data_IF_834069074433
#
_entry.id   IF_834069074433
#
_cell.length_a   1.000
_cell.length_b   1.000
_cell.length_c   1.000
_cell.angle_alpha   90.00
_cell.angle_beta   90.00
_cell.angle_gamma   90.00
#
_symmetry.space_group_name_H-M   'P 1'
#
loop_
_entity.id
_entity.type
_entity.pdbx_description
1 polymer ?
#
# COMPACT_ATOMS: atom_id res chain seq x y z
N UNK A 1 -23.08 19.28 -9.07
CA UNK A 1 -21.42 19.10 -9.35
C UNK A 1 -20.92 17.81 -8.54
N UNK A 2 -20.79 17.35 -7.31
CA UNK A 2 -20.16 16.35 -7.24
C UNK A 2 -20.88 15.00 -7.83
N UNK A 3 -22.33 14.64 -7.64
CA UNK A 3 -23.04 13.78 -8.19
C UNK A 3 -22.85 13.58 -9.75
N UNK A 4 -22.11 14.70 -10.45
CA UNK A 4 -21.92 14.12 -12.15
C UNK A 4 -20.08 13.96 -12.00
N UNK A 5 -18.93 14.38 -10.97
CA UNK A 5 -18.02 13.44 -10.60
C UNK A 5 -18.25 12.40 -10.49
N UNK A 6 -19.16 11.38 -9.34
CA UNK A 6 -19.31 10.51 -8.93
C UNK A 6 -19.87 9.86 -10.28
N UNK A 7 -20.33 10.27 -11.30
CA UNK A 7 -21.22 9.95 -12.69
C UNK A 7 -19.71 9.09 -13.22
N UNK A 8 -18.71 10.28 -13.70
CA UNK A 8 -17.88 9.82 -14.27
C UNK A 8 -16.44 9.31 -14.14
N UNK A 9 -16.36 8.97 -12.42
CA UNK A 9 -16.01 8.09 -11.77
C UNK A 9 -16.41 6.46 -12.27
N UNK A 10 -17.66 6.15 -11.97
CA UNK A 10 -18.20 5.05 -12.09
C UNK A 10 -18.10 4.85 -13.90
N UNK A 11 -18.03 5.74 -14.76
CA UNK A 11 -17.86 5.23 -15.99
C UNK A 11 -16.58 4.85 -16.44
N UNK A 12 -15.60 5.67 -15.71
CA UNK A 12 -14.20 5.49 -15.24
C UNK A 12 -13.70 3.83 -14.86
N UNK A 13 -14.35 3.80 -13.85
CA UNK A 13 -13.86 2.71 -13.35
C UNK A 13 -14.75 1.13 -13.96
N UNK A 14 -15.87 1.51 -14.74
CA UNK A 14 -16.69 0.14 -15.71
C UNK A 14 -16.03 0.41 -16.98
N UNK A 15 -15.21 1.35 -17.74
CA UNK A 15 -14.43 1.30 -18.49
C UNK A 15 -13.04 0.84 -18.60
N UNK A 16 -12.64 0.73 -17.31
CA UNK A 16 -10.85 0.02 -16.63
C UNK A 16 -10.64 -0.98 -17.65
N UNK A 17 -9.72 -1.22 -18.08
CA UNK A 17 -9.21 -2.61 -18.34
C UNK A 17 -9.17 -3.69 -17.73
N UNK A 18 -8.89 -3.51 -16.67
CA UNK A 18 -8.70 -4.23 -15.61
C UNK A 18 -10.38 -5.11 -15.33
N UNK A 19 -11.54 -4.19 -15.70
CA UNK A 19 -12.99 -4.32 -15.46
C UNK A 19 -13.36 -4.76 -16.19
N UNK A 20 -12.90 -4.59 -17.67
CA UNK A 20 -13.36 -5.48 -18.73
C UNK A 20 -11.88 -6.96 -18.79
N UNK A 21 -11.52 -7.25 -18.07
CA UNK A 21 -10.65 -8.61 -17.89
C UNK A 21 -12.00 -9.89 -17.63
N UNK A 22 -11.76 -10.76 -18.08
CA UNK A 22 -12.60 -12.34 -17.64
C UNK A 22 -13.41 -12.18 -16.55
N UNK A 23 -14.55 -13.03 -16.48
CA UNK A 23 -15.17 -13.46 -15.74
C UNK A 23 -15.12 -13.70 -14.66
N UNK A 24 -13.82 -14.44 -14.68
CA UNK A 24 -13.35 -15.42 -13.69
C UNK A 24 -12.12 -14.35 -12.20
N UNK A 25 -11.68 -13.75 -12.60
CA UNK A 25 -10.83 -12.85 -12.16
C UNK A 25 -12.17 -11.87 -11.14
N UNK A 26 -13.15 -11.12 -11.67
CA UNK A 26 -14.05 -10.81 -10.75
C UNK A 26 -14.73 -12.35 -9.88
N UNK A 27 -14.78 -12.93 -10.52
CA UNK A 27 -15.24 -14.23 -9.46
C UNK A 27 -14.66 -14.02 -8.74
N UNK A 28 -13.17 -14.34 -8.64
CA UNK A 28 -12.08 -14.76 -7.65
C UNK A 28 -11.86 -13.41 -6.58
N UNK A 29 -12.29 -11.95 -6.80
CA UNK A 29 -11.83 -10.55 -6.16
C UNK A 29 -13.13 -11.16 -5.17
N UNK A 30 -14.48 -11.11 -5.79
CA UNK A 30 -15.53 -11.21 -4.78
C UNK A 30 -15.62 -12.27 -3.74
N UNK A 31 -14.47 -13.89 -4.01
CA UNK A 31 -14.39 -14.56 -3.33
C UNK A 31 -13.49 -14.26 -1.74
N UNK A 32 -12.55 -13.98 -2.43
CA UNK A 32 -11.59 -12.97 -1.44
C UNK A 32 -12.09 -11.63 -1.03
N UNK A 33 -12.61 -11.37 -1.37
CA UNK A 33 -13.38 -9.87 -0.55
C UNK A 33 -14.54 -10.63 0.46
N UNK A 34 -15.06 -11.78 0.41
CA UNK A 34 -15.96 -12.49 1.37
C UNK A 34 -14.99 -13.13 2.13
N UNK A 35 -14.14 -13.67 1.81
CA UNK A 35 -13.44 -14.54 2.58
C UNK A 35 -12.71 -13.63 3.97
N UNK A 36 -12.14 -12.46 3.23
CA UNK A 36 -11.39 -11.88 3.96
C UNK A 36 -12.07 -10.68 4.81
N UNK A 37 -13.38 -10.56 4.35
CA UNK A 37 -14.27 -9.49 5.13
C UNK A 37 -14.81 -10.16 6.02
N UNK A 38 -15.21 -11.33 5.75
CA UNK A 38 -15.78 -12.69 6.61
C UNK A 38 -15.41 -12.77 7.79
N UNK A 39 -13.95 -12.99 7.44
CA UNK A 39 -12.40 -13.14 8.60
C UNK A 39 -12.11 -12.33 9.60
N UNK A 40 -11.95 -10.55 8.82
CA UNK A 40 -12.45 -9.56 9.72
C UNK A 40 -13.11 -9.07 10.35
N UNK A 41 -14.67 -9.62 10.20
CA UNK A 41 -15.74 -9.83 11.03
C UNK A 41 -15.83 -11.06 11.89
N UNK A 42 -15.03 -12.22 12.14
CA UNK A 42 -15.08 -13.28 12.77
C UNK A 42 -13.87 -12.42 14.12
N UNK A 43 -12.87 -11.78 13.39
CA UNK A 43 -12.05 -11.76 13.84
C UNK A 43 -12.40 -10.43 15.20
N UNK A 44 -13.05 -9.77 14.51
CA UNK A 44 -13.86 -8.57 15.71
C UNK A 44 -14.86 -9.25 16.67
N UNK A 45 -15.23 -10.06 16.30
CA UNK A 45 -16.22 -11.03 17.37
C UNK A 45 -15.45 -11.43 18.51
N UNK A 46 -14.70 -12.25 18.10
CA UNK A 46 -13.89 -13.20 18.48
C UNK A 46 -12.28 -12.30 19.66
N UNK A 47 -12.34 -11.18 18.98
CA UNK A 47 -11.34 -10.15 19.56
C UNK A 47 -11.53 -9.99 21.20
N UNK A 48 -13.11 -10.32 21.40
CA UNK A 48 -13.08 -9.92 22.86
C UNK A 48 -13.22 -11.14 23.76
N UNK A 49 -13.38 -12.43 23.37
CA UNK A 49 -12.78 -13.67 23.64
C UNK A 49 -11.89 -14.20 24.15
N UNK A 50 -10.64 -13.53 22.84
CA UNK A 50 -9.28 -13.68 22.88
C UNK A 50 -8.60 -12.72 23.92
N UNK A 51 -8.90 -11.32 24.11
CA UNK A 51 -8.53 -10.78 24.80
C UNK A 51 -8.87 -11.51 26.35
N UNK A 52 -9.93 -11.45 26.46
CA UNK A 52 -10.70 -12.12 27.82
C UNK A 52 -9.57 -13.34 28.32
N UNK A 53 -9.56 -14.54 27.58
CA UNK A 53 -8.84 -15.38 27.96
C UNK A 53 -7.24 -15.20 27.63
N UNK A 54 -6.49 -14.37 26.99
CA UNK A 54 -4.81 -13.72 26.99
C UNK A 54 -4.65 -13.35 28.49
N UNK A 55 -5.63 -12.28 28.77
CA UNK A 55 -5.63 -11.66 29.71
C UNK A 55 -6.52 -11.76 30.93
N UNK A 56 -7.04 -12.62 31.63
CA UNK A 56 -7.99 -12.94 32.31
C UNK A 56 -8.41 -12.00 33.48
N UNK A 57 -7.43 -11.37 34.01
CA UNK A 57 -7.24 -10.26 35.11
C UNK A 57 -7.80 -8.67 34.65
N UNK A 58 -7.33 -8.43 33.84
CA UNK A 58 -7.95 -6.89 33.10
C UNK A 58 -9.12 -7.02 31.92
N UNK A 59 -9.63 -6.24 32.07
CA UNK A 59 -11.15 -5.74 31.19
C UNK A 59 -10.62 -5.67 29.84
N UNK A 60 -11.01 -6.90 29.28
CA UNK A 60 -11.13 -6.43 27.55
C UNK A 60 -10.89 -5.09 26.97
N UNK A 61 -11.82 -4.22 27.56
CA UNK A 61 -11.46 -2.74 26.65
C UNK A 61 -9.93 -1.89 26.80
N UNK A 62 -10.01 -2.52 28.43
CA UNK A 62 -8.51 -1.59 28.78
C UNK A 62 -7.65 -2.49 28.05
N UNK A 63 -7.53 -3.80 27.80
CA UNK A 63 -6.46 -4.28 26.58
C UNK A 63 -6.86 -3.73 25.45
N UNK A 64 -7.78 -3.88 24.72
CA UNK A 64 -7.61 -3.26 23.48
C UNK A 64 -7.34 -1.56 23.45
N UNK A 65 -7.94 -0.74 24.03
CA UNK A 65 -7.06 0.66 24.17
C UNK A 65 -5.97 0.48 24.30
N UNK A 66 -5.20 -0.22 25.08
CA UNK A 66 -3.75 -0.13 25.19
C UNK A 66 -2.95 -0.37 23.77
N UNK A 67 -3.50 -1.25 22.89
CA UNK A 67 -3.01 -1.92 21.69
C UNK A 67 -3.57 -1.11 20.35
N UNK A 68 -4.88 -0.42 20.71
CA UNK A 68 -4.55 0.82 19.61
C UNK A 68 -3.60 1.68 18.80
N UNK A 69 -2.56 2.08 19.72
CA UNK A 69 -1.65 2.27 18.95
C UNK A 69 -0.97 2.06 18.01
N UNK A 70 -0.74 0.53 17.95
CA UNK A 70 0.08 0.01 17.13
C UNK A 70 -1.05 -0.81 15.71
N UNK A 71 -2.51 -0.78 16.11
CA UNK A 71 -3.10 -0.94 15.74
C UNK A 71 -3.09 0.28 14.22
N UNK A 72 -3.37 1.89 14.68
CA UNK A 72 -3.13 2.81 14.21
C UNK A 72 -1.91 3.13 13.29
N UNK A 73 -0.72 2.75 13.81
CA UNK A 73 0.82 2.79 13.18
C UNK A 73 1.09 1.69 11.97
N UNK A 74 0.45 0.17 12.36
CA UNK A 74 0.10 -0.58 11.39
C UNK A 74 -0.72 0.28 10.19
N UNK A 75 -1.96 0.40 10.55
CA UNK A 75 -2.76 0.91 9.78
C UNK A 75 -2.20 1.99 8.87
N UNK A 76 -1.60 3.28 9.04
CA UNK A 76 -0.70 4.45 8.48
C UNK A 76 0.04 4.14 7.17
N UNK A 77 1.16 2.97 7.90
CA UNK A 77 2.50 1.94 7.03
C UNK A 77 1.51 1.16 5.73
N UNK A 78 0.11 0.57 5.78
CA UNK A 78 -0.09 -0.41 5.15
C UNK A 78 -1.33 1.00 4.20
N UNK A 79 -1.60 2.15 4.57
CA UNK A 79 -1.84 2.46 3.92
C UNK A 79 -0.63 3.75 2.82
N UNK A 80 0.09 4.24 3.32
CA UNK A 80 1.61 4.49 2.80
C UNK A 80 1.56 3.86 1.58
N UNK A 81 1.77 2.16 1.58
CA UNK A 81 2.23 1.54 0.32
C UNK A 81 1.17 1.62 -0.42
N UNK A 82 -0.43 1.14 0.09
CA UNK A 82 -0.76 0.50 -0.89
C UNK A 82 -2.46 1.28 -1.18
N UNK A 83 -2.63 2.64 -0.17
CA UNK A 83 -3.34 3.34 -0.31
C UNK A 83 -2.94 4.67 -1.40
N UNK A 84 -3.46 4.34 -2.95
CA UNK A 84 -3.00 5.61 -3.44
C UNK A 84 -4.01 6.71 -3.29
N UNK A 85 -3.12 7.93 -3.23
CA UNK A 85 -3.73 9.26 -3.39
C UNK A 85 -4.53 9.55 -4.67
N UNK A 86 -5.80 9.70 -4.40
CA UNK A 86 -6.46 10.11 -5.78
C UNK A 86 -5.72 11.54 -6.41
N UNK A 87 -5.10 10.67 -7.57
CA UNK A 87 -4.53 12.24 -8.64
C UNK A 87 -5.77 12.33 -9.49
N UNK A 88 -6.66 12.92 -9.12
CA UNK A 88 -7.31 13.80 -10.20
C UNK A 88 -6.30 14.46 -11.16
N UNK A 89 -6.50 14.14 -13.17
CA UNK A 89 -5.82 15.04 -13.77
C UNK A 89 -6.87 16.35 -13.62
N UNK A 90 -6.04 17.04 -12.88
CA UNK A 90 -6.66 18.85 -12.54
C UNK A 90 -6.63 19.32 -14.31
N UNK A 91 -5.59 19.50 -15.17
CA UNK A 91 -5.36 19.65 -16.23
C UNK A 91 -7.17 19.77 -16.55
N UNK A 92 -7.94 18.84 -17.26
CA UNK A 92 -8.96 19.06 -17.72
C UNK A 92 -9.90 19.44 -17.39
N UNK A 93 -9.82 19.29 -15.86
CA UNK A 93 -11.11 20.71 -14.79
C UNK A 93 -10.66 21.73 -15.23
N UNK A 94 -9.40 22.31 -15.69
CA UNK A 94 -8.92 23.86 -14.85
C UNK A 94 -9.60 24.58 -16.08
N UNK A 95 -9.68 24.05 -17.25
CA UNK A 95 -10.35 24.45 -18.70
C UNK A 95 -11.86 24.90 -18.37
N UNK A 96 -12.88 23.93 -17.59
CA UNK A 96 -14.09 23.75 -17.25
C UNK A 96 -14.31 24.87 -16.61
N UNK A 97 -15.69 25.89 -16.27
CA UNK A 97 -16.05 26.83 -15.01
C UNK A 97 -16.80 26.15 -13.76
N UNK A 98 -15.27 25.73 -13.41
CA UNK A 98 -15.81 24.91 -11.98
C UNK A 98 -14.89 25.67 -11.09
N UNK A 99 -15.45 25.94 -9.85
CA UNK A 99 -14.62 26.57 -8.64
C UNK A 99 -13.54 25.72 -8.15
N UNK A 100 -12.22 25.91 -8.14
CA UNK A 100 -11.59 25.10 -7.77
C UNK A 100 -11.96 24.61 -6.35
N UNK A 101 -12.30 25.30 -5.43
CA UNK A 101 -13.01 24.67 -4.08
C UNK A 101 -13.65 23.66 -4.18
N UNK A 102 -14.70 23.08 -5.58
CA UNK A 102 -15.31 22.29 -5.38
C UNK A 102 -14.72 21.60 -5.84
N UNK A 103 -13.08 21.02 -6.78
CA UNK A 103 -12.61 20.04 -7.34
C UNK A 103 -11.80 19.90 -5.37
N UNK A 104 -11.37 20.56 -4.90
CA UNK A 104 -10.19 20.22 -3.78
C UNK A 104 -11.67 19.28 -2.68
N UNK A 105 -12.35 19.98 -2.89
CA UNK A 105 -13.54 19.33 -1.54
C UNK A 105 -14.10 17.89 -2.47
N UNK A 106 -14.38 17.70 -3.95
CA UNK A 106 -14.34 16.18 -4.04
C UNK A 106 -13.19 15.73 -4.33
N UNK A 107 -12.30 16.03 -4.44
CA UNK A 107 -10.63 15.34 -4.05
C UNK A 107 -10.95 14.52 -2.61
N UNK A 108 -10.93 15.58 -1.55
CA UNK A 108 -11.31 14.96 0.11
C UNK A 108 -11.88 14.18 0.49
N UNK A 109 -13.27 14.24 -0.31
CA UNK A 109 -14.19 13.38 -0.31
C UNK A 109 -13.87 11.94 -0.85
N UNK A 110 -13.05 12.49 -1.57
CA UNK A 110 -12.92 10.57 -2.33
C UNK A 110 -12.26 9.99 -1.61
N UNK A 111 -11.03 10.68 -0.90
CA UNK A 111 -10.40 10.01 0.44
C UNK A 111 -10.58 9.25 1.09
N UNK A 112 -12.32 9.88 1.70
CA UNK A 112 -12.75 9.51 3.08
C UNK A 112 -14.13 8.25 2.53
N UNK A 113 -14.15 8.33 1.37
CA UNK A 113 -14.50 7.12 0.83
C UNK A 113 -13.66 5.85 0.24
N UNK A 114 -12.66 6.02 0.55
CA UNK A 114 -11.35 5.14 0.25
C UNK A 114 -11.75 3.56 1.32
N UNK A 115 -11.56 2.72 0.23
CA UNK A 115 -11.79 1.30 1.33
C UNK A 115 -11.11 1.11 2.36
N UNK A 116 -9.91 1.39 2.52
CA UNK A 116 -8.96 1.60 3.74
C UNK A 116 -9.92 2.28 5.44
N UNK A 117 -10.55 3.03 4.81
CA UNK A 117 -11.72 3.89 5.78
C UNK A 117 -12.84 2.88 6.43
N UNK A 118 -13.18 2.11 5.66
CA UNK A 118 -14.12 1.36 5.74
C UNK A 118 -13.56 -0.74 6.40
N UNK A 119 -12.37 -0.55 6.12
CA UNK A 119 -11.40 -1.81 6.59
C UNK A 119 -11.74 -1.86 7.86
N UNK A 120 -11.77 -0.91 8.79
CA UNK A 120 -11.84 -0.97 10.38
C UNK A 120 -13.06 -1.15 10.54
N UNK A 121 -13.99 -0.41 9.99
CA UNK A 121 -15.49 -1.08 10.47
C UNK A 121 -15.58 -2.62 10.74
N UNK A 122 -15.30 -3.61 9.60
CA UNK A 122 -15.32 -5.14 9.80
C UNK A 122 -14.77 -5.40 10.93
N UNK A 123 -13.83 -4.52 11.69
CA UNK A 123 -13.39 -5.12 13.12
C UNK A 123 -13.99 -4.71 14.60
N UNK A 124 -14.14 -3.25 14.33
CA UNK A 124 -14.88 -2.36 15.33
C UNK A 124 -16.30 -2.35 15.88
N UNK A 125 -16.72 -2.84 14.55
CA UNK A 125 -18.44 -2.84 14.68
C UNK A 125 -18.46 -3.87 15.21
N UNK A 126 -18.41 -5.21 14.80
CA UNK A 126 -18.67 -6.35 15.48
C UNK A 126 -18.10 -6.94 17.02
N UNK A 127 -16.70 -5.96 17.13
CA UNK A 127 -16.17 -5.78 18.70
C UNK A 127 -17.19 -4.97 19.65
N UNK A 128 -17.42 -3.91 18.99
CA UNK A 128 -18.25 -2.83 19.80
C UNK A 128 -19.91 -3.42 19.97
N UNK A 129 -20.35 -4.78 19.06
CA UNK A 129 -21.65 -5.23 19.54
C UNK A 129 -21.28 -5.93 20.47
N UNK A 130 -20.19 -6.94 20.47
CA UNK A 130 -20.32 -7.94 21.74
C UNK A 130 -19.97 -7.37 22.25
N UNK A 131 -19.23 -5.97 22.38
CA UNK A 131 -19.23 -5.65 24.14
C UNK A 131 -20.47 -4.63 24.68
N UNK A 132 -21.49 -4.19 24.04
CA UNK A 132 -22.79 -4.34 24.47
C UNK A 132 -23.55 -5.67 24.55
N UNK A 133 -23.29 -6.57 23.64
CA UNK A 133 -24.47 -7.80 24.29
C UNK A 133 -23.77 -8.21 25.97
N UNK A 134 -22.16 -8.11 26.37
CA UNK A 134 -21.68 -8.25 27.97
C UNK A 134 -21.81 -7.31 28.38
N UNK A 135 -23.11 -6.08 28.45
CA UNK A 135 -23.30 -5.47 29.13
C UNK A 135 -22.56 -4.26 29.32
N UNK A 136 -21.65 -4.14 28.64
CA UNK A 136 -20.88 -2.87 29.17
C UNK A 136 -21.83 -1.55 28.09
N UNK A 137 -21.66 -0.18 28.91
CA UNK A 137 -22.62 0.98 28.93
C UNK A 137 -22.44 1.18 27.44
N UNK A 138 -23.50 1.75 26.89
CA UNK A 138 -24.16 1.79 25.69
C UNK A 138 -23.72 3.25 25.33
N UNK A 139 -23.36 4.26 25.88
CA UNK A 139 -22.48 5.51 25.21
C UNK A 139 -21.66 5.22 25.39
N UNK A 140 -20.45 4.55 26.39
CA UNK A 140 -19.32 4.93 26.19
C UNK A 140 -18.80 4.00 24.99
N UNK A 141 -19.42 2.79 24.52
CA UNK A 141 -19.28 2.23 23.80
C UNK A 141 -19.40 2.90 22.39
N UNK A 142 -20.63 3.54 22.23
CA UNK A 142 -20.60 4.18 21.08
C UNK A 142 -19.59 5.49 20.80
N UNK A 143 -19.51 6.22 21.63
CA UNK A 143 -18.60 7.57 21.69
C UNK A 143 -16.82 6.71 21.55
N UNK A 144 -16.71 5.58 22.11
CA UNK A 144 -15.49 4.82 21.79
C UNK A 144 -15.62 4.68 20.34
N UNK A 145 -16.38 3.81 20.06
CA UNK A 145 -16.16 3.43 18.47
C UNK A 145 -16.44 4.34 17.11
N UNK A 146 -17.28 5.64 17.60
CA UNK A 146 -17.38 6.45 16.76
C UNK A 146 -15.93 7.50 16.69
N UNK A 147 -15.33 7.71 17.98
CA UNK A 147 -14.09 8.08 18.19
C UNK A 147 -12.77 7.13 17.31
N UNK A 148 -12.37 5.89 17.09
CA UNK A 148 -12.04 5.21 16.51
C UNK A 148 -12.26 5.35 15.02
N UNK A 149 -13.07 5.42 14.57
CA UNK A 149 -13.44 5.53 13.37
C UNK A 149 -13.27 6.86 12.74
N UNK A 150 -13.37 8.11 13.31
CA UNK A 150 -12.83 9.36 13.30
C UNK A 150 -11.40 9.16 13.55
N UNK A 151 -10.72 8.41 13.87
CA UNK A 151 -9.07 8.46 14.35
C UNK A 151 -8.73 7.82 13.02
N UNK A 152 -9.36 7.01 12.22
CA UNK A 152 -9.15 6.13 10.98
C UNK A 152 -8.95 7.46 10.00
N UNK A 153 -10.01 8.27 10.08
CA UNK A 153 -10.30 9.24 8.96
C UNK A 153 -8.84 10.63 9.09
N UNK A 154 -8.64 10.75 10.59
CA UNK A 154 -7.40 11.19 10.95
C UNK A 154 -6.44 10.87 9.97
N UNK A 155 -6.32 9.48 10.19
CA UNK A 155 -4.77 8.84 9.46
C UNK A 155 -5.18 8.61 7.98
N UNK A 156 -6.10 9.15 7.26
CA UNK A 156 -6.61 9.14 5.76
C UNK A 156 -6.04 10.76 5.71
N UNK A 157 -5.73 11.59 6.54
CA UNK A 157 -5.98 12.68 6.13
C UNK A 157 -4.26 13.16 6.02
N UNK A 158 -3.34 12.53 7.44
CA UNK A 158 -2.15 12.48 7.69
C UNK A 158 -1.36 12.13 6.58
N UNK A 159 -1.83 10.73 6.14
CA UNK A 159 -1.39 9.73 5.01
C UNK A 159 -1.16 10.85 3.87
N UNK A 160 -2.40 11.91 3.74
CA UNK A 160 -2.12 12.60 2.48
C UNK A 160 -1.03 13.45 2.80
N UNK A 161 -1.29 14.03 3.85
CA UNK A 161 0.00 15.33 4.14
C UNK A 161 1.67 15.04 3.93
N UNK A 162 1.59 13.68 4.54
CA UNK A 162 3.02 13.24 4.13
C UNK A 162 3.23 12.59 2.65
N UNK A 163 2.46 12.15 1.70
CA UNK A 163 2.28 12.00 0.49
C UNK A 163 3.27 11.56 -0.34
N UNK A 164 3.78 10.34 0.64
CA UNK A 164 4.73 9.16 -0.29
C UNK A 164 6.41 9.45 0.19
N UNK A 165 6.04 10.59 1.06
CA UNK A 165 7.91 10.96 1.47
C UNK A 165 8.23 9.93 1.65
N UNK A 166 9.16 9.25 1.57
CA UNK A 166 10.68 8.33 1.76
C UNK A 166 11.07 8.71 3.36
N UNK A 167 10.99 10.51 4.07
CA UNK A 167 11.64 10.59 4.75
C UNK A 167 10.53 10.34 5.91
N UNK A 168 9.36 10.59 5.56
CA UNK A 168 8.03 10.29 6.72
C UNK A 168 8.08 9.28 7.34
N UNK A 169 8.17 8.17 5.79
CA UNK A 169 8.19 6.52 6.04
C UNK A 169 9.27 5.83 7.00
N UNK A 170 10.29 6.44 6.73
CA UNK A 170 11.63 5.63 7.72
C UNK A 170 11.26 6.26 8.90
N UNK A 171 10.66 7.25 9.34
CA UNK A 171 10.62 8.14 10.78
C UNK A 171 9.57 7.16 11.09
N UNK A 172 8.09 7.25 10.21
CA UNK A 172 7.38 6.36 11.01
C UNK A 172 7.71 4.43 11.26
N UNK A 173 8.13 4.23 10.28
CA UNK A 173 8.78 2.79 10.48
C UNK A 173 9.92 2.70 11.73
N UNK A 174 10.41 3.45 12.25
CA UNK A 174 11.73 3.69 12.87
C UNK A 174 10.86 3.86 14.13
N UNK A 175 9.92 4.35 14.71
CA UNK A 175 9.22 4.53 15.81
C UNK A 175 8.27 3.46 15.85
N UNK A 176 7.89 2.94 15.21
CA UNK A 176 6.84 1.54 15.12
C UNK A 176 8.04 0.09 15.23
N UNK A 177 8.75 0.19 15.14
CA UNK A 177 9.95 -0.53 15.79
C UNK A 177 10.90 0.06 16.70
N UNK A 178 11.06 0.76 17.32
CA UNK A 178 11.20 1.51 18.74
C UNK A 178 10.32 1.07 19.72
N UNK A 179 8.67 1.43 19.67
CA UNK A 179 7.92 1.23 20.17
C UNK A 179 7.41 -0.01 20.77
N UNK A 180 7.51 -1.19 19.66
CA UNK A 180 8.03 -2.88 19.61
C UNK A 180 8.79 -3.39 20.35
N UNK A 181 10.14 -2.67 19.83
CA UNK A 181 11.03 -3.14 20.98
C UNK A 181 11.06 -3.06 22.38
N UNK A 182 10.99 -1.61 22.72
CA UNK A 182 10.72 -0.73 23.55
C UNK A 182 9.43 -2.00 24.75
N UNK A 183 8.13 -2.43 24.03
CA UNK A 183 7.53 -3.38 24.48
C UNK A 183 8.02 -4.70 25.08
N UNK A 184 8.41 -5.13 23.72
CA UNK A 184 9.06 -6.61 23.91
C UNK A 184 10.12 -6.79 25.07
N UNK A 185 11.01 -5.81 25.27
CA UNK A 185 12.28 -5.85 26.08
C UNK A 185 11.72 -5.03 27.30
N UNK A 186 10.41 -4.73 27.51
CA UNK A 186 10.23 -4.38 28.75
C UNK A 186 10.61 -3.42 29.45
N UNK A 187 11.18 -2.46 28.49
CA UNK A 187 11.72 -1.33 29.02
C UNK A 187 10.84 -0.15 29.39
N UNK A 188 10.17 -0.01 28.28
CA UNK A 188 8.81 1.24 28.86
C UNK A 188 7.61 0.57 28.04
N UNK A 189 6.13 0.25 28.67
CA UNK A 189 5.50 -0.41 27.91
C UNK A 189 4.62 1.05 27.25
N UNK A 190 4.49 1.41 25.80
CA UNK A 190 4.33 2.42 25.06
C UNK A 190 2.77 2.17 24.93
N UNK A 191 2.26 0.85 25.47
CA UNK A 191 0.95 0.54 25.41
C UNK A 191 0.44 1.67 26.10
N UNK A 192 1.04 1.60 27.78
CA UNK A 192 0.02 2.11 29.28
C UNK A 192 -0.47 3.21 28.64
N UNK A 193 0.56 4.73 28.73
CA UNK A 193 0.10 5.93 28.48
C UNK A 193 -1.03 5.97 27.37
N UNK A 194 -0.63 5.53 26.26
CA UNK A 194 -1.58 5.72 25.12
C UNK A 194 -2.84 5.13 25.35
N UNK A 195 -2.78 3.57 25.99
CA UNK A 195 -4.10 2.94 26.64
C UNK A 195 -4.73 3.71 27.68
N UNK A 196 -4.54 4.82 28.53
CA UNK A 196 -4.94 5.51 29.46
C UNK A 196 -5.39 6.12 28.81
N UNK A 197 -4.77 7.43 27.94
CA UNK A 197 -5.93 8.42 26.64
C UNK A 197 -6.83 7.25 26.45
N UNK A 198 -6.97 6.34 25.87
CA UNK A 198 -8.37 5.80 25.35
C UNK A 198 -9.37 5.38 26.18
N UNK A 199 -8.92 4.80 27.29
CA UNK A 199 -9.75 4.39 28.19
C UNK A 199 -10.42 5.54 28.85
N UNK A 200 -9.88 6.83 29.30
CA UNK A 200 -9.77 8.31 29.39
C UNK A 200 -11.33 8.67 28.32
N UNK A 201 -10.81 8.77 27.32
CA UNK A 201 -12.24 9.00 26.23
C UNK A 201 -12.90 7.86 26.33
N UNK A 202 -13.16 6.64 27.16
CA UNK A 202 -14.32 5.68 26.83
C UNK A 202 -15.06 6.07 28.49
N UNK A 203 -14.33 6.22 29.30
CA UNK A 203 -14.85 6.81 30.56
C UNK A 203 -15.38 8.33 30.66
N UNK A 204 -15.18 8.87 29.53
CA UNK A 204 -15.51 10.31 29.69
C UNK A 204 -16.06 10.55 28.19
N UNK A 205 -17.36 10.03 27.98
CA UNK A 205 -17.71 10.12 26.28
C UNK A 205 -17.91 11.07 25.34
N UNK A 206 -18.14 12.37 26.44
CA UNK A 206 -17.93 13.91 25.36
C UNK A 206 -16.67 14.01 24.92
N UNK A 207 -15.26 13.22 24.97
CA UNK A 207 -14.14 13.83 24.99
C UNK A 207 -14.48 13.04 23.58
N UNK A 208 -15.25 12.23 22.81
CA UNK A 208 -15.27 12.12 21.47
C UNK A 208 -15.32 13.09 20.37
N UNK A 209 -15.21 14.66 20.93
CA UNK A 209 -14.80 15.80 20.64
C UNK A 209 -13.46 16.37 19.83
N UNK A 210 -12.48 15.43 20.81
CA UNK A 210 -11.02 15.83 20.54
C UNK A 210 -11.07 15.24 19.08
N UNK A 211 -11.27 13.91 18.52
CA UNK A 211 -10.82 13.14 17.32
C UNK A 211 -11.63 14.20 16.53
N UNK A 212 -12.59 14.47 16.83
CA UNK A 212 -13.58 14.94 15.46
C UNK A 212 -12.69 16.70 15.40
N UNK A 213 -12.59 17.36 16.12
CA UNK A 213 -11.91 18.49 16.14
C UNK A 213 -10.45 18.18 15.25
N UNK A 214 -9.68 17.36 15.65
CA UNK A 214 -8.86 16.67 14.89
C UNK A 214 -8.77 16.66 13.56
N UNK A 215 -9.72 15.57 13.09
CA UNK A 215 -9.68 15.24 11.86
C UNK A 215 -10.64 16.47 10.90
N UNK A 216 -11.23 17.53 11.73
CA UNK A 216 -11.71 18.76 10.91
C UNK A 216 -10.60 19.80 10.95
N UNK A 217 -9.65 19.81 11.40
CA UNK A 217 -8.61 20.84 11.42
C UNK A 217 -7.48 19.91 10.77
N UNK A 218 -7.30 19.11 10.52
CA UNK A 218 -6.06 18.17 9.59
C UNK A 218 -7.14 18.33 7.80
N UNK A 219 -8.26 18.40 7.93
CA UNK A 219 -9.26 18.53 6.36
C UNK A 219 -8.81 19.57 6.11
N UNK A 220 -9.14 21.08 7.17
CA UNK A 220 -8.39 22.40 6.93
C UNK A 220 -6.98 22.40 6.09
N UNK A 221 -6.34 22.11 7.08
CA UNK A 221 -4.89 21.95 6.19
C UNK A 221 -4.90 21.27 5.38
N UNK A 222 -5.08 20.00 4.89
CA UNK A 222 -5.09 19.14 3.68
C UNK A 222 -6.28 20.17 2.38
N UNK A 223 -6.99 20.55 2.90
CA UNK A 223 -7.84 21.62 1.70
C UNK A 223 -6.70 22.93 1.47
N UNK A 224 -6.18 23.59 2.20
CA UNK A 224 -5.07 24.50 2.34
C UNK A 224 -4.02 24.23 1.58
N UNK A 225 -3.45 23.03 1.67
CA UNK A 225 -2.09 22.86 0.91
C UNK A 225 -2.53 22.13 -0.36
N UNK A 226 -3.59 21.93 -0.83
CA UNK A 226 -3.94 21.65 -2.01
C UNK A 226 -4.38 22.91 -2.57
N UNK A 227 -5.24 23.90 -2.06
CA UNK A 227 -5.57 25.11 -2.48
C UNK A 227 -4.18 25.82 -2.77
N UNK A 228 -2.94 25.95 -2.35
CA UNK A 228 -2.12 26.54 -2.70
C UNK A 228 -1.17 25.71 -3.70
N UNK A 229 -0.98 24.43 -4.24
CA UNK A 229 -0.35 23.53 -5.09
C UNK A 229 -1.28 23.45 -6.78
N UNK A 230 -2.44 24.46 -6.55
CA UNK A 230 -3.27 24.24 -7.83
C UNK A 230 -2.65 25.06 -8.78
N UNK A 231 -1.50 25.93 -8.82
CA UNK A 231 -1.01 26.71 -9.90
C UNK A 231 0.28 25.84 -10.72
N UNK A 232 -0.25 25.60 -12.03
CA UNK A 232 0.26 24.91 -12.56
C UNK A 232 2.10 25.40 -13.00
N UNK A 233 2.38 26.08 -12.29
CA UNK A 233 3.70 26.73 -12.18
C UNK A 233 5.04 26.17 -11.36
N UNK A 234 4.41 25.51 -10.01
CA UNK A 234 5.31 24.52 -9.44
C UNK A 234 5.84 23.12 -10.93
N UNK A 235 5.23 23.03 -11.60
CA UNK A 235 5.35 21.54 -12.34
C UNK A 235 6.18 21.24 -13.37
N UNK A 236 6.66 22.33 -14.10
CA UNK A 236 6.63 22.73 -15.20
C UNK A 236 7.99 23.05 -15.75
N UNK A 237 8.73 23.03 -14.21
CA UNK A 237 10.21 23.02 -14.35
C UNK A 237 10.72 20.86 -14.11
N UNK A 238 10.85 20.68 -15.48
CA UNK A 238 11.32 19.41 -15.66
C UNK A 238 12.68 19.62 -15.64
N UNK A 239 12.59 18.94 -14.05
CA UNK A 239 14.15 18.53 -13.62
C UNK A 239 15.10 17.83 -14.34
N UNK A 240 15.87 18.54 -15.03
CA UNK A 240 16.92 17.60 -16.16
C UNK A 240 17.62 17.28 -15.24
N UNK A 241 17.45 15.82 -15.91
CA UNK A 241 17.64 14.29 -15.55
C UNK A 241 19.47 14.60 -15.57
N UNK A 242 20.39 14.96 -14.82
CA UNK A 242 21.90 14.85 -15.01
C UNK A 242 22.01 13.66 -15.77
N UNK A 243 22.50 13.21 -17.22
CA UNK A 243 22.71 11.94 -17.74
C UNK A 243 23.95 11.64 -17.01
N UNK A 244 23.56 10.41 -16.57
CA UNK A 244 24.60 10.18 -15.94
C UNK A 244 25.16 8.81 -16.70
N UNK A 245 26.44 9.13 -17.09
CA UNK A 245 27.16 8.40 -18.26
C UNK A 245 27.91 7.31 -17.71
N UNK A 246 27.63 6.41 -17.65
CA UNK A 246 27.92 5.03 -16.92
C UNK A 246 28.61 4.41 -18.00
N UNK A 247 29.82 4.31 -17.38
CA UNK A 247 31.14 3.48 -18.08
C UNK A 247 30.69 2.13 -18.48
N UNK A 248 30.34 1.41 -19.50
CA UNK A 248 30.16 0.04 -19.66
C UNK A 248 30.89 -0.49 -20.33
N UNK A 249 32.49 0.13 -20.59
CA UNK A 249 33.33 -0.51 -21.61
C UNK A 249 33.65 -1.69 -21.16
N UNK A 250 34.24 -2.35 -19.63
CA UNK A 250 34.38 -3.92 -19.88
C UNK A 250 33.35 -4.89 -20.69
N UNK A 251 32.34 -4.48 -20.90
CA UNK A 251 31.25 -4.93 -21.47
C UNK A 251 31.80 -5.61 -23.44
N UNK A 252 33.04 -4.52 -23.81
CA UNK A 252 33.36 -5.20 -25.10
C UNK A 252 34.44 -6.19 -25.12
N UNK A 253 34.11 -7.07 -24.34
CA UNK A 253 34.79 -8.71 -24.19
C UNK A 253 33.78 -9.27 -24.81
N UNK A 254 32.00 -8.78 -25.24
CA UNK A 254 31.66 -9.63 -25.88
C UNK A 254 31.43 -9.46 -27.22
N UNK A 255 32.49 -9.21 -27.55
CA UNK A 255 32.33 -8.26 -29.07
C UNK A 255 30.99 -7.23 -30.07
N UNK A 256 30.31 -8.44 -30.91
CA UNK A 256 28.90 -7.89 -31.56
C UNK A 256 28.33 -7.88 -30.75
N UNK A 257 27.86 -8.80 -29.96
CA UNK A 257 26.64 -8.45 -28.96
C UNK A 257 26.95 -7.46 -28.02
N UNK A 258 27.95 -7.19 -27.27
CA UNK A 258 28.48 -6.07 -26.56
C UNK A 258 27.29 -5.06 -26.14
N UNK A 259 27.10 -4.40 -27.67
CA UNK A 259 26.01 -3.50 -27.88
C UNK A 259 24.86 -3.80 -27.52
N UNK A 260 24.15 -4.64 -27.68
CA UNK A 260 22.82 -4.93 -26.89
C UNK A 260 22.97 -4.93 -25.51
N UNK A 261 23.77 -5.37 -25.27
CA UNK A 261 23.87 -6.27 -23.70
C UNK A 261 23.97 -4.64 -22.76
N UNK A 262 24.68 -3.81 -23.57
CA UNK A 262 24.73 -2.45 -22.75
C UNK A 262 23.50 -1.79 -22.95
N UNK A 263 23.08 -1.99 -24.00
CA UNK A 263 21.43 -1.38 -23.62
C UNK A 263 20.34 -1.74 -22.85
N UNK A 264 20.59 -3.00 -22.76
CA UNK A 264 19.78 -3.52 -21.58
C UNK A 264 19.69 -3.43 -19.95
N UNK A 265 21.58 -3.47 -20.11
CA UNK A 265 22.11 -2.85 -18.87
C UNK A 265 21.51 -1.36 -18.59
N UNK A 266 21.52 -0.42 -19.35
CA UNK A 266 21.30 0.79 -19.59
C UNK A 266 19.52 0.62 -19.12
N UNK A 267 18.71 0.26 -20.10
CA UNK A 267 17.58 -0.30 -19.84
C UNK A 267 16.95 -0.37 -18.34
N UNK A 268 17.54 -1.25 -18.08
CA UNK A 268 17.39 -1.80 -16.27
C UNK A 268 17.66 -1.12 -15.55
N UNK A 269 18.93 -0.35 -15.40
CA UNK A 269 19.41 0.71 -14.83
C UNK A 269 17.65 2.07 -14.45
N UNK A 270 17.94 2.26 -15.53
CA UNK A 270 17.15 3.77 -15.79
C UNK A 270 15.77 3.13 -15.54
N UNK A 271 14.79 2.44 -16.01
CA UNK A 271 13.49 1.98 -15.67
C UNK A 271 13.23 1.08 -14.56
N UNK A 272 11.91 1.62 -13.68
CA UNK A 272 11.46 1.41 -12.56
C UNK A 272 11.03 -0.27 -12.48
N UNK A 273 10.39 -0.69 -14.17
CA UNK A 273 9.86 -1.86 -13.92
C UNK A 273 10.94 -2.58 -14.61
N UNK A 274 12.38 -2.63 -15.53
CA UNK A 274 13.20 -3.55 -15.38
C UNK A 274 13.93 -3.87 -14.30
N UNK A 275 13.98 -2.69 -13.81
CA UNK A 275 14.82 -3.01 -12.40
C UNK A 275 14.01 -4.05 -10.74
N UNK A 276 13.05 -3.63 -11.03
CA UNK A 276 12.18 -4.03 -10.00
C UNK A 276 11.73 -5.93 -11.21
N UNK A 277 11.88 -5.86 -12.03
CA UNK A 277 12.01 -7.42 -12.64
C UNK A 277 13.41 -8.13 -12.15
N UNK A 278 14.43 -7.50 -12.46
CA UNK A 278 15.63 -8.08 -11.82
C UNK A 278 16.00 -8.02 -10.65
N UNK A 279 15.66 -7.26 -9.31
CA UNK A 279 15.81 -7.49 -8.44
C UNK A 279 14.84 -8.50 -7.77
N UNK A 280 13.16 -8.72 -7.74
CA UNK A 280 12.79 -9.82 -7.62
C UNK A 280 13.27 -10.99 -8.45
N UNK A 281 14.10 -11.27 -9.27
CA UNK A 281 14.31 -12.28 -10.05
C UNK A 281 16.03 -13.18 -8.40
N UNK A 282 16.49 -12.04 -8.71
CA UNK A 282 17.58 -12.00 -7.51
C UNK A 282 16.92 -12.43 -6.13
N UNK A 283 15.72 -11.81 -5.80
CA UNK A 283 15.20 -12.59 -4.85
C UNK A 283 14.55 -13.78 -4.59
N UNK A 284 14.17 -14.32 -5.85
CA UNK A 284 13.92 -15.73 -5.96
C UNK A 284 15.29 -16.87 -5.49
N UNK A 285 15.81 -16.51 -5.93
CA UNK A 285 17.61 -17.46 -5.14
C UNK A 285 17.27 -17.68 -3.96
N UNK A 286 16.85 -16.79 -3.12
CA UNK A 286 16.54 -17.06 -1.72
C UNK A 286 15.29 -17.62 -1.26
N UNK A 287 14.21 -17.99 -2.24
CA UNK A 287 13.69 -18.71 -1.41
C UNK A 287 13.98 -20.62 -1.85
N UNK A 288 14.88 -20.33 -2.00
CA UNK A 288 15.91 -21.67 -1.39
C UNK A 288 15.88 -22.16 -0.37
N UNK A 289 16.46 -21.41 0.12
CA UNK A 289 16.83 -21.25 1.55
C UNK A 289 15.51 -21.47 2.49
N UNK A 290 14.26 -21.06 2.03
CA UNK A 290 13.23 -21.27 3.12
C UNK A 290 12.97 -22.82 2.71
N UNK A 291 12.50 -23.59 1.40
CA UNK A 291 12.01 -24.46 1.14
C UNK A 291 13.27 -25.58 1.15
N UNK A 292 14.65 -25.07 1.41
CA UNK A 292 15.71 -26.22 1.59
C UNK A 292 15.66 -26.67 3.29
N UNK A 293 15.56 -25.67 3.93
CA UNK A 293 16.57 -25.39 5.22
C UNK A 293 14.95 -25.90 6.33
N UNK A 294 14.09 -25.81 6.21
CA UNK A 294 12.52 -25.94 7.14
C UNK A 294 12.28 -27.72 6.59
N UNK A 295 12.13 -28.46 8.10
CA UNK A 295 12.11 -29.80 7.81
C UNK A 295 10.37 -29.60 7.32
N UNK A 296 9.69 -28.90 7.45
CA UNK A 296 8.50 -28.81 7.17
C UNK A 296 8.05 -29.32 5.68
N UNK A 297 9.01 -28.74 4.49
CA UNK A 297 9.11 -28.81 3.22
C UNK A 297 10.18 -30.11 2.51
N UNK A 298 11.51 -30.03 3.59
CA UNK A 298 12.13 -31.37 3.07
C UNK A 298 11.57 -32.52 2.92
N UNK A 299 10.30 -32.96 3.43
CA UNK A 299 10.22 -33.94 3.37
C UNK A 299 8.80 -34.06 2.42
N UNK A 300 8.67 -32.74 1.64
CA UNK A 300 7.36 -32.93 0.71
C UNK A 300 8.54 -32.88 -1.06
N UNK A 301 8.73 -33.69 -1.70
CA UNK A 301 9.53 -34.06 -2.76
C UNK A 301 8.72 -33.07 -4.05
N UNK A 302 7.59 -32.67 -3.93
CA UNK A 302 6.83 -31.37 -4.92
C UNK A 302 7.44 -30.11 -4.75
N UNK A 303 7.55 -30.21 -3.57
CA UNK A 303 8.25 -28.46 -3.17
C UNK A 303 9.39 -28.24 -3.29
N UNK A 304 10.15 -29.47 -2.93
CA UNK A 304 11.68 -29.53 -3.11
C UNK A 304 11.86 -29.09 -5.01
N UNK A 305 10.91 -30.03 -5.87
CA UNK A 305 11.20 -29.72 -7.37
C UNK A 305 10.51 -28.28 -7.37
N UNK A 306 9.49 -27.55 -7.35
CA UNK A 306 8.90 -26.44 -7.30
C UNK A 306 10.21 -25.60 -6.50
N UNK A 307 10.30 -25.43 -5.50
CA UNK A 307 11.56 -24.14 -5.11
C UNK A 307 12.77 -24.75 -6.18
N UNK A 308 13.44 -25.37 -6.73
CA UNK A 308 14.62 -25.92 -7.98
C UNK A 308 14.22 -25.24 -9.06
N UNK A 309 12.62 -25.46 -9.49
CA UNK A 309 12.24 -24.87 -10.31
C UNK A 309 12.34 -22.89 -10.66
N UNK A 310 12.05 -22.94 -9.62
CA UNK A 310 12.14 -20.71 -8.70
C UNK A 310 13.00 -20.51 -8.97
N UNK A 311 13.90 -21.32 -8.25
CA UNK A 311 15.58 -20.48 -7.64
C UNK A 311 16.24 -20.70 -9.58
N UNK A 312 16.63 -21.64 -10.01
CA UNK A 312 16.85 -21.63 -11.62
C UNK A 312 15.93 -21.05 -12.15
N UNK A 313 14.76 -20.81 -12.46
CA UNK A 313 14.37 -20.52 -13.90
C UNK A 313 13.35 -18.98 -13.65
N UNK A 314 13.58 -18.71 -12.35
CA UNK A 314 12.91 -17.42 -11.81
C UNK A 314 13.24 -16.38 -12.97
N UNK A 315 14.69 -15.60 -13.06
CA UNK A 315 14.58 -14.79 -13.81
C UNK A 315 14.10 -15.22 -15.18
N UNK A 316 14.09 -16.49 -15.91
CA UNK A 316 13.85 -16.67 -17.29
C UNK A 316 12.38 -16.34 -17.39
N UNK A 317 11.81 -17.14 -16.46
CA UNK A 317 10.58 -16.64 -16.54
C UNK A 317 9.72 -15.30 -16.42
N UNK A 318 10.51 -14.54 -15.55
CA UNK A 318 9.98 -13.49 -15.25
C UNK A 318 10.49 -12.29 -16.48
N UNK A 319 11.92 -12.24 -16.44
CA UNK A 319 12.60 -11.60 -18.29
C UNK A 319 12.42 -11.93 -18.84
N UNK A 320 13.12 -13.13 -19.38
CA UNK A 320 13.22 -13.60 -20.76
C UNK A 320 12.05 -13.57 -21.34
N UNK A 321 10.50 -13.59 -20.45
CA UNK A 321 9.07 -14.04 -21.27
C UNK A 321 8.47 -12.67 -21.49
N UNK A 322 9.69 -11.71 -21.62
CA UNK A 322 9.29 -10.31 -22.15
C UNK A 322 10.35 -9.90 -22.82
N UNK A 323 10.88 -10.59 -23.75
CA UNK A 323 11.94 -10.75 -24.80
C UNK A 323 11.08 -10.86 -26.13
N UNK A 324 10.92 -10.08 -26.89
CA UNK A 324 11.81 -8.83 -27.23
C UNK A 324 10.38 -7.56 -26.78
N UNK A 325 9.74 -7.59 -26.24
CA UNK A 325 8.73 -6.54 -25.56
C UNK A 325 10.06 -5.38 -24.77
N UNK A 326 10.52 -5.70 -24.60
CA UNK A 326 11.48 -4.25 -23.67
C UNK A 326 12.23 -3.65 -24.49
N UNK A 327 12.34 -3.98 -25.79
CA UNK A 327 13.17 -2.83 -27.03
C UNK A 327 11.67 -2.22 -27.16
N UNK A 328 10.64 -2.66 -27.29
CA UNK A 328 9.25 -1.65 -27.58
C UNK A 328 9.34 -1.47 -28.82
N UNK A 329 8.91 0.43 -29.11
CA UNK A 329 8.99 0.44 -29.84
C UNK A 329 9.88 0.66 -30.98
N UNK A 330 11.46 0.26 -30.46
CA UNK A 330 12.43 0.20 -31.24
C UNK A 330 12.79 -1.59 -31.65
N UNK A 331 12.15 -2.07 -30.92
CA UNK A 331 12.25 -3.84 -31.62
C UNK A 331 12.35 -3.24 -33.27
N UNK A 332 10.97 -2.82 -34.07
CA UNK A 332 11.20 -2.70 -35.17
C UNK A 332 12.12 -2.31 -36.32
N UNK A 333 12.76 -1.08 -35.28
CA UNK A 333 14.14 -0.16 -35.98
C UNK A 333 15.87 -1.30 -35.74
N UNK A 334 15.54 -1.68 -35.06
CA UNK A 334 16.43 -3.22 -34.58
C UNK A 334 16.74 -3.89 -35.45
N UNK A 335 15.06 -4.73 -36.13
CA UNK A 335 15.08 -5.99 -37.08
C UNK A 335 15.39 -5.07 -38.15
N UNK A 336 15.33 -3.79 -38.63
CA UNK A 336 15.70 -3.10 -39.60
C UNK A 336 17.31 -2.98 -40.15
N UNK A 337 18.09 -3.01 -39.07
CA UNK A 337 19.39 -3.01 -39.19
C UNK A 337 19.52 -4.42 -40.00
N UNK A 338 21.20 -3.69 -40.49
CA UNK A 338 21.74 -5.09 -41.07
C UNK A 338 22.55 -6.00 -39.80
N UNK A 339 21.54 -6.64 -39.16
CA UNK A 339 21.88 -7.51 -38.22
C UNK A 339 21.58 -8.65 -38.02
N UNK A 340 22.18 -9.97 -37.85
CA UNK A 340 21.46 -11.50 -37.84
C UNK A 340 20.60 -11.36 -36.78
N UNK A 341 19.41 -12.00 -36.93
CA UNK A 341 18.33 -11.92 -35.98
C UNK A 341 18.78 -13.07 -34.85
N UNK A 342 19.58 -14.20 -35.84
CA UNK A 342 20.65 -15.19 -34.65
C UNK A 342 21.14 -13.95 -33.70
N UNK A 343 21.86 -13.17 -34.08
CA UNK A 343 23.01 -12.46 -33.01
C UNK A 343 22.53 -11.41 -31.79
N UNK A 344 20.80 -11.15 -32.39
CA UNK A 344 20.10 -10.38 -31.30
C UNK A 344 19.50 -11.33 -30.42
N UNK A 345 19.30 -12.36 -30.53
CA UNK A 345 19.18 -13.69 -29.52
C UNK A 345 19.68 -14.07 -28.62
N UNK A 346 21.08 -14.54 -29.38
CA UNK A 346 22.31 -14.60 -28.32
C UNK A 346 22.23 -13.89 -27.55
N UNK A 347 22.16 -12.46 -27.59
CA UNK A 347 22.55 -11.49 -26.78
C UNK A 347 21.67 -11.44 -25.48
N UNK A 348 20.37 -11.76 -25.66
CA UNK A 348 19.52 -11.94 -24.73
C UNK A 348 19.36 -13.22 -23.99
N UNK A 349 20.26 -14.25 -24.71
CA UNK A 349 20.14 -15.81 -24.12
C UNK A 349 21.78 -15.86 -23.13
N UNK A 350 22.90 -15.31 -23.14
CA UNK A 350 23.88 -15.16 -22.77
C UNK A 350 23.88 -13.76 -21.32
#
# INVERSE_FOLDING_TARGET
MIKRFLSLEWKQFTRASYFQKGIAIKILLFFAAIYFGGAAIFLGIGMFFILRKAVPEIDPMITMNNFLIYWFLFDLIIRFFMQQLPVMNIKPLMTIPIKRETVIHYLLGKTTLSFFNFLPLFIFLPFSIVLLAEGYPVINVLCWFVSVMVLTLTINFINFLINKNNTFFYIIVSVLALFIGLEIYKIFKVSEPIGFAFNTLYNHPYLVIIPIVLTLTLYKINFNAIKKGFYLDGTISKKAEKVNNMDLSWMNRFGSIAIFLKNDVRLILRNARPKQVLMMSFLFLFYGLIFYTQEAYQKMPAFLAFASMFVTGGFLMTFGQLVPSWDSEYYKLLMSQNIPYKKYLESKWY
#
